data_IF_869535873791
#
_entry.id   IF_869535873791
#
_cell.length_a   1.000
_cell.length_b   1.000
_cell.length_c   1.000
_cell.angle_alpha   90.00
_cell.angle_beta   90.00
_cell.angle_gamma   90.00
#
_symmetry.space_group_name_H-M   'P 1'
#
loop_
_entity.id
_entity.type
_entity.pdbx_description
1 polymer ?
#
# COMPACT_ATOMS: atom_id res chain seq x y z
N UNK A 1 96.80 -41.91 -1.59
CA UNK A 1 95.00 -41.50 -1.91
C UNK A 1 94.46 -42.08 -1.58
N UNK A 2 94.06 -42.77 -0.39
CA UNK A 2 93.57 -44.00 -0.20
C UNK A 2 92.65 -43.20 0.86
N UNK A 3 92.60 -42.22 1.64
CA UNK A 3 91.51 -41.56 2.57
C UNK A 3 90.79 -41.00 2.39
N UNK A 4 90.93 -40.36 1.11
CA UNK A 4 89.82 -39.15 0.33
C UNK A 4 88.31 -40.37 -0.08
N UNK A 5 88.86 -41.30 -0.90
CA UNK A 5 87.72 -42.51 -1.30
C UNK A 5 86.96 -42.98 -0.09
N UNK A 6 87.39 -43.25 0.78
CA UNK A 6 86.77 -43.46 2.32
C UNK A 6 85.89 -42.45 3.28
N UNK A 7 86.11 -41.41 2.96
CA UNK A 7 84.92 -40.00 3.05
C UNK A 7 84.27 -39.71 2.53
N UNK A 8 84.05 -39.71 0.82
CA UNK A 8 83.62 -39.61 0.26
C UNK A 8 82.23 -40.34 0.40
N UNK A 9 82.54 -42.01 1.13
CA UNK A 9 81.15 -43.14 1.01
C UNK A 9 80.76 -43.13 2.04
N UNK A 10 81.39 -42.57 3.09
CA UNK A 10 80.70 -42.54 4.27
C UNK A 10 79.33 -41.03 3.97
N UNK A 11 79.92 -40.13 3.40
CA UNK A 11 78.96 -38.95 3.47
C UNK A 11 77.81 -39.36 2.42
N UNK A 12 77.74 -40.37 1.38
CA UNK A 12 77.07 -40.80 0.19
C UNK A 12 75.66 -42.11 1.01
N UNK A 13 76.31 -42.39 2.24
CA UNK A 13 75.86 -43.52 3.24
C UNK A 13 75.15 -42.35 4.45
N UNK A 14 75.45 -41.63 5.05
CA UNK A 14 74.62 -40.63 5.66
C UNK A 14 73.82 -39.94 4.79
N UNK A 15 73.71 -39.63 3.77
CA UNK A 15 73.00 -39.21 2.60
C UNK A 15 72.04 -40.09 2.19
N UNK A 16 71.87 -41.28 2.21
CA UNK A 16 70.92 -42.11 2.06
C UNK A 16 70.07 -42.50 3.13
N UNK A 17 70.63 -42.50 4.60
CA UNK A 17 70.09 -42.74 5.52
C UNK A 17 69.55 -41.36 5.84
N UNK A 18 69.80 -40.14 5.68
CA UNK A 18 68.63 -39.08 5.97
C UNK A 18 67.71 -38.92 4.64
N UNK A 19 67.87 -39.09 3.53
CA UNK A 19 66.73 -39.62 2.43
C UNK A 19 65.78 -40.25 3.45
N UNK A 20 66.02 -41.23 3.50
CA UNK A 20 65.09 -42.85 3.92
C UNK A 20 64.58 -42.14 5.58
N UNK A 21 65.07 -41.89 6.32
CA UNK A 21 64.53 -41.61 7.34
C UNK A 21 63.06 -40.32 6.98
N UNK A 22 63.65 -39.18 6.41
CA UNK A 22 62.79 -37.98 5.56
C UNK A 22 61.48 -38.86 5.27
N UNK A 23 61.82 -39.65 4.26
CA UNK A 23 60.49 -40.07 3.36
C UNK A 23 59.82 -41.11 4.48
N UNK A 24 60.05 -42.16 5.19
CA UNK A 24 59.45 -42.76 6.15
C UNK A 24 58.54 -41.76 7.19
N UNK A 25 59.49 -40.29 7.52
CA UNK A 25 58.49 -39.24 8.45
C UNK A 25 57.62 -38.98 7.71
N UNK A 26 57.56 -38.59 6.48
CA UNK A 26 56.94 -37.95 5.35
C UNK A 26 55.62 -38.84 5.50
N UNK A 27 56.06 -40.11 5.24
CA UNK A 27 55.09 -41.34 4.78
C UNK A 27 54.25 -41.21 5.94
N UNK A 28 54.67 -41.18 7.12
CA UNK A 28 54.20 -41.27 8.52
C UNK A 28 52.66 -39.72 9.10
N UNK A 29 53.59 -38.79 8.76
CA UNK A 29 52.68 -37.38 8.20
C UNK A 29 51.52 -37.41 7.49
N UNK A 30 51.83 -38.25 6.39
CA UNK A 30 50.68 -38.03 5.26
C UNK A 30 49.69 -39.41 5.48
N UNK A 31 49.59 -40.36 6.30
CA UNK A 31 49.22 -41.17 7.22
C UNK A 31 47.91 -40.88 7.82
N UNK A 32 48.91 -39.89 8.72
CA UNK A 32 47.85 -38.99 9.97
C UNK A 32 47.27 -38.19 9.29
N UNK A 33 46.72 -37.51 8.44
CA UNK A 33 45.92 -36.51 7.53
C UNK A 33 44.72 -37.50 7.87
N UNK A 34 43.19 -36.66 8.41
CA UNK A 34 42.27 -37.30 7.95
C UNK A 34 41.72 -37.30 6.90
N UNK A 35 41.48 -38.27 6.39
CA UNK A 35 40.94 -38.82 5.18
C UNK A 35 39.73 -37.94 5.15
N UNK A 36 39.46 -37.07 4.17
CA UNK A 36 37.99 -36.24 3.95
C UNK A 36 37.17 -36.83 3.04
N UNK A 37 35.82 -36.82 4.46
CA UNK A 37 34.86 -37.44 3.78
C UNK A 37 34.57 -37.70 2.14
N UNK A 38 34.42 -38.72 1.81
CA UNK A 38 33.95 -38.69 0.60
C UNK A 38 32.29 -38.53 0.02
N UNK A 39 31.89 -38.40 1.42
CA UNK A 39 30.18 -37.92 1.62
C UNK A 39 30.29 -36.41 1.45
N UNK A 40 31.20 -34.98 1.78
CA UNK A 40 30.73 -33.84 1.74
C UNK A 40 29.81 -33.27 0.44
N UNK A 41 30.39 -33.92 -0.92
CA UNK A 41 29.44 -32.96 -1.40
C UNK A 41 28.20 -33.43 -1.85
N UNK A 42 27.92 -34.61 -1.44
CA UNK A 42 26.18 -35.03 -1.20
C UNK A 42 25.79 -34.64 -0.51
N UNK A 43 26.38 -34.28 0.44
CA UNK A 43 25.65 -33.36 1.96
C UNK A 43 25.04 -32.16 1.33
N UNK A 44 25.81 -31.41 0.72
CA UNK A 44 25.94 -30.39 0.22
C UNK A 44 24.81 -29.78 -1.21
N UNK A 45 24.86 -31.21 -1.64
CA UNK A 45 24.07 -30.98 -2.87
C UNK A 45 22.93 -31.44 -2.48
N UNK A 46 22.28 -32.31 -1.52
CA UNK A 46 21.04 -32.53 -0.43
C UNK A 46 20.59 -31.25 -0.27
N UNK A 47 21.55 -30.62 0.90
CA UNK A 47 21.41 -29.32 1.33
C UNK A 47 20.79 -28.29 0.54
N UNK A 48 21.35 -27.85 -1.06
CA UNK A 48 21.44 -26.53 -1.78
C UNK A 48 19.63 -27.04 -2.56
N UNK A 49 19.49 -28.71 -2.62
CA UNK A 49 18.27 -28.66 -3.22
C UNK A 49 17.16 -28.50 -1.93
N UNK A 50 17.43 -28.88 -0.77
CA UNK A 50 16.52 -28.79 0.37
C UNK A 50 15.82 -27.38 -0.19
N UNK A 51 17.46 -26.05 0.19
CA UNK A 51 16.91 -25.17 0.11
C UNK A 51 16.49 -24.38 -0.54
N UNK A 52 16.65 -24.54 -1.94
CA UNK A 52 15.65 -24.44 -2.98
C UNK A 52 14.32 -24.85 -2.90
N UNK A 53 13.80 -26.30 -2.48
CA UNK A 53 12.63 -26.52 -2.82
C UNK A 53 12.14 -25.76 -0.85
N UNK A 54 12.44 -25.21 -0.16
CA UNK A 54 12.03 -24.82 0.39
C UNK A 54 11.79 -23.10 -0.17
N UNK A 55 11.92 -22.72 -0.56
CA UNK A 55 12.05 -21.16 -1.61
C UNK A 55 11.46 -21.51 -2.10
N UNK A 56 11.41 -22.32 -3.07
CA UNK A 56 10.02 -22.84 -4.19
C UNK A 56 8.63 -22.32 -3.31
N UNK A 57 8.68 -23.55 -2.13
CA UNK A 57 7.27 -23.40 -1.85
C UNK A 57 6.94 -22.29 -1.24
N UNK A 58 7.78 -21.45 -0.10
CA UNK A 58 7.30 -20.03 0.00
C UNK A 58 7.47 -19.26 -1.22
N UNK A 59 7.75 -19.38 -2.20
CA UNK A 59 7.56 -18.62 -3.15
C UNK A 59 6.43 -18.94 -4.01
N UNK A 60 6.52 -20.35 -4.09
CA UNK A 60 4.42 -20.77 -4.49
C UNK A 60 3.56 -20.42 -3.69
N UNK A 61 3.57 -20.71 -2.47
CA UNK A 61 2.56 -20.14 -1.32
C UNK A 61 2.38 -18.70 -1.61
N UNK A 62 3.35 -17.98 -1.44
CA UNK A 62 2.95 -16.36 -1.54
C UNK A 62 2.52 -15.64 -2.81
N UNK A 63 2.99 -16.52 -3.89
CA UNK A 63 1.88 -16.48 -5.41
C UNK A 63 0.42 -16.79 -5.61
N UNK A 64 0.52 -17.89 -4.51
CA UNK A 64 -0.89 -18.39 -4.43
C UNK A 64 -1.84 -18.39 -3.18
N UNK A 65 -1.48 -17.16 -2.42
CA UNK A 65 -1.90 -16.09 -1.58
C UNK A 65 -2.45 -15.44 -2.45
N UNK A 66 -4.55 -15.36 -2.14
CA UNK A 66 -5.19 -14.69 -2.81
C UNK A 66 -4.46 -13.45 -3.04
N UNK A 67 -4.16 -12.51 -3.67
CA UNK A 67 -4.11 -10.95 -3.69
C UNK A 67 -5.50 -10.67 -2.53
N UNK A 68 -4.81 -10.17 -1.46
CA UNK A 68 -5.93 -9.42 -0.89
C UNK A 68 -6.85 -8.16 -1.49
N UNK A 69 -7.52 -8.90 -2.17
CA UNK A 69 -8.89 -8.60 -2.42
C UNK A 69 -9.55 -7.30 -1.84
N UNK A 70 -8.91 -6.11 -1.97
CA UNK A 70 -9.25 -4.87 -1.13
C UNK A 70 -10.44 -5.53 -0.31
N UNK A 71 -10.88 -5.86 1.00
CA UNK A 71 -11.97 -6.10 1.90
C UNK A 71 -12.55 -4.79 1.87
N UNK A 72 -13.90 -5.19 0.98
CA UNK A 72 -14.98 -3.97 1.09
C UNK A 72 -14.63 -3.20 2.20
N UNK A 73 -13.88 -2.29 2.57
CA UNK A 73 -14.55 -1.36 3.89
C UNK A 73 -15.90 -1.25 3.84
N UNK A 74 -16.05 -1.99 5.40
CA UNK A 74 -17.24 -2.01 5.53
C UNK A 74 -18.25 -0.65 5.97
N UNK A 75 -18.25 -0.16 4.55
CA UNK A 75 -19.30 1.18 4.05
C UNK A 75 -20.07 0.77 3.35
N UNK A 76 -20.88 1.45 2.97
CA UNK A 76 -21.63 1.78 2.39
C UNK A 76 -21.94 0.86 0.42
N UNK A 77 -22.56 -0.25 0.01
CA UNK A 77 -22.09 -1.36 -0.47
C UNK A 77 -22.65 -0.79 -1.82
N UNK A 78 -21.36 -0.21 -3.00
CA UNK A 78 -22.16 -0.29 -4.16
C UNK A 78 -23.24 -0.84 -5.14
N UNK A 79 -24.18 -0.25 -5.36
CA UNK A 79 -25.13 -1.09 -5.72
C UNK A 79 -26.37 -0.90 -4.86
N UNK A 80 -26.18 0.06 -3.32
CA UNK A 80 -27.16 0.00 -2.48
C UNK A 80 -27.45 1.57 -2.55
N UNK A 81 -28.64 1.83 -1.96
CA UNK A 81 -29.34 3.00 -1.79
C UNK A 81 -28.48 4.14 -0.72
N UNK A 82 -27.51 4.84 -1.35
CA UNK A 82 -27.29 5.47 -0.31
C UNK A 82 -28.12 5.73 0.95
N UNK A 83 -27.47 6.00 2.60
CA UNK A 83 -28.24 6.09 3.71
C UNK A 83 -28.46 7.91 3.49
N UNK A 84 -30.00 7.58 4.10
CA UNK A 84 -30.39 9.23 4.38
C UNK A 84 -29.25 10.04 5.19
N UNK A 85 -29.75 11.51 4.80
CA UNK A 85 -28.81 11.98 6.10
C UNK A 85 -29.89 13.48 6.63
N UNK A 86 -29.47 14.73 6.97
CA UNK A 86 -30.20 15.83 7.22
C UNK A 86 -29.08 16.83 7.94
N UNK A 87 -28.49 17.62 7.06
CA UNK A 87 -26.99 18.42 8.24
C UNK A 87 -27.07 19.82 7.25
N UNK A 88 -26.86 20.53 8.68
CA UNK A 88 -26.89 22.20 7.87
C UNK A 88 -25.05 22.20 7.32
N UNK A 89 -25.38 23.38 6.31
CA UNK A 89 -24.69 24.04 5.51
C UNK A 89 -24.23 24.78 7.00
N UNK A 90 -22.59 24.69 6.87
CA UNK A 90 -22.27 25.97 7.44
C UNK A 90 -20.72 26.84 6.73
N UNK A 91 -20.19 25.52 5.69
CA UNK A 91 -19.51 26.80 4.23
C UNK A 91 -19.61 26.50 3.09
N UNK A 92 -19.41 27.70 2.39
CA UNK A 92 -19.72 27.46 0.92
C UNK A 92 -21.32 28.13 0.78
N UNK A 93 -21.84 28.10 -0.11
CA UNK A 93 -22.89 28.85 -0.58
C UNK A 93 -23.96 28.14 0.16
N UNK A 94 -25.06 29.23 0.74
CA UNK A 94 -26.34 28.61 1.24
C UNK A 94 -26.13 28.35 2.85
N UNK A 95 -24.79 29.09 3.31
CA UNK A 95 -24.99 28.25 4.88
C UNK A 95 -26.38 29.01 5.78
N UNK A 96 -26.32 27.80 6.74
CA UNK A 96 -27.52 28.02 7.43
C UNK A 96 -28.57 27.28 6.77
N UNK A 97 -28.42 26.40 6.08
CA UNK A 97 -29.88 25.75 5.20
C UNK A 97 -29.36 24.55 5.66
N UNK A 98 -30.81 23.90 5.60
CA UNK A 98 -30.10 22.05 5.44
C UNK A 98 -30.31 21.38 4.21
N UNK A 99 -29.22 20.70 4.10
CA UNK A 99 -29.52 19.28 2.95
C UNK A 99 -30.02 18.19 3.60
N UNK A 100 -31.00 17.83 2.90
CA UNK A 100 -31.83 16.33 3.26
C UNK A 100 -31.30 16.32 1.63
N UNK A 101 -30.34 14.68 2.04
CA UNK A 101 -29.95 13.85 0.85
C UNK A 101 -30.82 12.94 -0.15
N UNK A 102 -31.98 12.81 0.07
CA UNK A 102 -33.27 12.50 -0.33
C UNK A 102 -34.13 13.53 -1.22
N UNK A 103 -33.72 14.57 -0.47
CA UNK A 103 -34.18 15.63 -1.53
C UNK A 103 -33.25 16.07 -2.49
N UNK A 104 -32.80 15.05 -2.60
CA UNK A 104 -31.36 15.36 -3.69
C UNK A 104 -31.97 14.94 -4.94
N UNK A 105 -33.01 13.58 -4.70
CA UNK A 105 -33.22 12.75 -5.85
C UNK A 105 -33.68 13.29 -6.94
N UNK A 106 -33.31 12.44 -8.59
CA UNK A 106 -33.41 13.53 -9.96
C UNK A 106 -31.58 13.83 -10.39
N UNK A 107 -31.10 14.27 -8.84
CA UNK A 107 -29.71 14.55 -9.49
C UNK A 107 -28.76 13.87 -8.84
N UNK A 108 -27.46 13.60 -9.64
CA UNK A 108 -26.10 12.89 -9.24
C UNK A 108 -25.60 13.69 -7.82
N UNK A 109 -25.14 13.02 -7.10
CA UNK A 109 -24.83 13.53 -6.13
C UNK A 109 -22.98 13.13 -5.55
N UNK A 110 -22.24 13.68 -5.33
CA UNK A 110 -20.53 13.56 -5.04
C UNK A 110 -20.75 13.61 -3.37
N UNK A 111 -20.24 12.75 -2.69
CA UNK A 111 -20.31 13.06 -1.33
C UNK A 111 -18.63 13.08 -0.64
N UNK A 112 -18.30 13.85 -0.29
CA UNK A 112 -16.65 14.20 -0.04
C UNK A 112 -16.80 14.79 1.33
N UNK A 113 -15.95 12.96 2.28
CA UNK A 113 -15.62 13.08 3.78
C UNK A 113 -14.64 13.77 3.75
N UNK A 114 -13.96 15.07 4.83
CA UNK A 114 -13.21 15.81 5.09
C UNK A 114 -12.83 15.93 6.19
N UNK A 115 -11.63 17.27 6.47
CA UNK A 115 -11.00 17.40 8.29
C UNK A 115 -9.68 18.64 7.47
N UNK A 116 -10.27 19.77 8.02
CA UNK A 116 -8.56 20.52 8.38
C UNK A 116 -7.70 20.05 8.37
N UNK A 117 -7.61 18.90 9.50
CA UNK A 117 -6.34 18.02 9.64
C UNK A 117 -6.21 17.43 9.09
N UNK A 118 -6.33 16.89 7.92
CA UNK A 118 -6.43 15.75 6.53
C UNK A 118 -5.55 17.05 5.89
N UNK A 119 -4.09 16.95 5.67
CA UNK A 119 -3.20 17.47 4.55
C UNK A 119 -3.84 16.60 2.79
N UNK A 120 -4.09 15.52 2.71
CA UNK A 120 -4.51 15.18 1.14
C UNK A 120 -5.90 15.85 1.22
N UNK A 121 -6.77 15.98 2.38
CA UNK A 121 -8.22 16.70 1.83
C UNK A 121 -7.71 18.03 1.25
N UNK A 122 -7.31 18.86 2.00
CA UNK A 122 -6.80 19.79 1.64
C UNK A 122 -6.25 20.38 0.54
N UNK A 123 -5.28 19.43 -0.10
CA UNK A 123 -4.45 19.13 -1.15
C UNK A 123 -5.56 18.71 -2.39
N UNK A 124 -6.96 18.68 -2.53
CA UNK A 124 -8.00 18.25 -3.28
C UNK A 124 -9.07 19.66 -3.46
N UNK A 125 -9.22 20.42 -2.52
CA UNK A 125 -9.94 21.74 -2.30
C UNK A 125 -10.11 22.44 -3.39
N UNK A 126 -8.84 22.50 -3.87
CA UNK A 126 -8.53 23.18 -5.11
C UNK A 126 -9.34 23.02 -6.25
N UNK A 127 -9.34 21.31 -6.60
CA UNK A 127 -9.67 20.63 -7.77
C UNK A 127 -11.16 20.58 -7.99
N UNK A 128 -11.71 19.98 -6.92
CA UNK A 128 -13.25 19.92 -6.06
C UNK A 128 -13.75 21.01 -6.74
N UNK A 129 -13.59 22.84 -6.18
CA UNK A 129 -13.89 23.93 -6.29
C UNK A 129 -14.07 24.16 -7.59
N UNK A 130 -12.72 23.81 -8.04
CA UNK A 130 -12.88 24.31 -10.03
C UNK A 130 -14.00 23.37 -10.79
N UNK A 131 -14.07 22.15 -10.53
CA UNK A 131 -14.74 21.16 -11.12
C UNK A 131 -16.11 21.69 -10.85
N UNK A 132 -16.74 21.88 -9.31
CA UNK A 132 -17.78 22.41 -9.09
C UNK A 132 -18.72 23.55 -9.67
N UNK A 133 -17.34 24.83 -9.83
CA UNK A 133 -17.88 26.08 -10.73
C UNK A 133 -18.08 25.91 -11.98
N UNK A 134 -17.36 25.54 -12.19
CA UNK A 134 -17.60 24.82 -13.79
C UNK A 134 -18.42 24.41 -14.35
N UNK A 135 -18.75 23.30 -13.49
CA UNK A 135 -19.91 22.22 -14.07
C UNK A 135 -20.94 21.85 -13.32
N UNK A 136 -21.32 22.37 -11.73
CA UNK A 136 -22.35 21.88 -11.09
C UNK A 136 -23.87 22.44 -11.57
N UNK A 137 -23.85 23.24 -12.17
CA UNK A 137 -24.97 24.22 -12.97
C UNK A 137 -25.44 23.64 -14.49
N UNK A 138 -24.06 23.49 -15.36
CA UNK A 138 -24.29 22.47 -16.28
C UNK A 138 -24.90 21.17 -16.09
N UNK A 139 -24.40 20.60 -15.64
CA UNK A 139 -24.53 19.25 -15.39
C UNK A 139 -25.86 18.49 -14.48
N UNK A 140 -26.27 19.78 -13.38
CA UNK A 140 -27.33 19.50 -12.37
C UNK A 140 -27.14 18.52 -10.81
N UNK A 141 -25.42 18.72 -10.59
CA UNK A 141 -25.17 17.75 -9.39
C UNK A 141 -25.21 18.23 -8.45
N UNK A 142 -24.91 17.31 -7.26
CA UNK A 142 -24.49 18.25 -6.15
C UNK A 142 -22.91 17.85 -5.70
N UNK A 143 -22.26 18.37 -5.25
CA UNK A 143 -21.04 18.25 -4.44
C UNK A 143 -21.03 18.70 -2.78
N UNK A 144 -21.03 17.74 -2.25
CA UNK A 144 -21.32 17.91 -0.64
C UNK A 144 -20.17 17.48 0.40
N UNK A 145 -19.47 18.60 1.10
CA UNK A 145 -18.26 18.59 1.31
C UNK A 145 -18.79 18.16 2.83
N UNK A 146 -18.64 16.87 3.67
CA UNK A 146 -18.76 16.22 4.95
C UNK A 146 -17.84 16.18 5.67
N UNK A 147 -18.06 17.51 7.01
CA UNK A 147 -17.12 17.32 8.19
C UNK A 147 -17.16 16.75 9.55
N UNK A 148 -16.18 16.19 9.92
CA UNK A 148 -16.85 15.17 11.26
C UNK A 148 -15.85 16.26 12.37
N UNK A 149 -15.08 16.56 12.11
CA UNK A 149 -14.28 16.65 13.37
C UNK A 149 -13.69 18.15 13.76
N UNK A 150 -13.87 18.79 12.46
CA UNK A 150 -13.32 20.43 12.97
C UNK A 150 -14.61 20.89 13.83
N UNK A 151 -14.33 22.29 14.73
CA UNK A 151 -15.43 23.08 14.74
C UNK A 151 -16.26 23.46 13.89
N UNK A 152 -17.25 23.38 13.88
CA UNK A 152 -18.05 24.06 12.76
C UNK A 152 -17.89 25.63 12.38
N UNK A 153 -17.13 26.76 12.98
CA UNK A 153 -16.66 27.93 12.92
C UNK A 153 -15.38 28.32 12.48
N UNK A 154 -14.51 26.60 12.61
CA UNK A 154 -13.49 26.66 11.23
C UNK A 154 -14.11 25.56 9.80
N UNK A 155 -15.13 25.46 9.81
CA UNK A 155 -15.82 25.02 8.55
C UNK A 155 -15.87 26.17 7.94
N UNK A 156 -16.73 27.08 8.37
CA UNK A 156 -17.03 28.11 7.93
C UNK A 156 -15.56 28.91 7.55
N UNK A 157 -15.06 29.51 8.40
CA UNK A 157 -13.55 30.22 7.93
C UNK A 157 -12.64 29.10 7.06
N UNK A 158 -12.67 28.16 7.25
CA UNK A 158 -12.14 27.72 5.89
C UNK A 158 -12.79 27.73 4.79
N UNK A 159 -14.15 27.28 4.44
CA UNK A 159 -15.09 27.65 3.23
C UNK A 159 -14.65 29.19 2.60
N UNK A 160 -14.50 30.01 3.81
CA UNK A 160 -14.13 31.32 2.82
C UNK A 160 -12.91 32.06 2.72
N UNK A 161 -11.89 31.14 3.55
CA UNK A 161 -10.19 31.85 3.16
C UNK A 161 -10.37 30.68 1.90
N UNK A 162 -10.58 29.81 1.70
CA UNK A 162 -10.54 28.62 0.18
C UNK A 162 -11.29 28.86 -0.68
N UNK A 163 -12.17 30.07 -0.24
CA UNK A 163 -13.05 30.13 -1.57
C UNK A 163 -14.18 29.26 -2.51
N UNK A 164 -14.45 27.88 -1.00
CA UNK A 164 -15.66 27.21 -1.19
C UNK A 164 -16.48 27.65 -1.84
N UNK A 165 -17.34 27.32 -2.95
CA UNK A 165 -18.55 27.51 -3.03
C UNK A 165 -19.43 26.01 -2.81
N UNK A 166 -18.93 25.13 -3.52
CA UNK A 166 -20.07 23.95 -3.01
C UNK A 166 -20.22 23.74 -1.04
N UNK A 167 -21.24 22.97 -1.22
CA UNK A 167 -21.85 23.11 0.48
C UNK A 167 -20.73 22.05 1.47
N UNK A 168 -20.32 23.07 2.38
CA UNK A 168 -19.72 22.25 3.54
C UNK A 168 -20.09 21.86 4.67
N UNK A 169 -20.61 20.79 4.83
CA UNK A 169 -21.66 19.77 6.01
C UNK A 169 -21.31 20.08 7.29
N UNK A 170 -21.81 20.16 8.58
CA UNK A 170 -21.18 19.68 9.73
C UNK A 170 -21.77 18.45 10.01
N UNK A 171 -21.27 16.82 10.30
CA UNK A 171 -21.43 16.00 11.21
C UNK A 171 -20.95 16.22 12.22
N UNK A 172 -22.36 16.68 13.20
CA UNK A 172 -22.18 16.81 14.37
C UNK A 172 -22.20 15.50 14.76
N UNK A 173 -20.92 14.89 15.99
CA UNK A 173 -20.73 13.81 16.62
C UNK A 173 -20.62 12.45 15.48
N UNK A 174 -20.25 12.81 13.95
CA UNK A 174 -19.61 11.36 13.43
C UNK A 174 -20.58 10.61 12.94
N UNK A 175 -21.63 11.09 13.19
CA UNK A 175 -23.34 9.76 12.82
C UNK A 175 -23.43 9.40 11.48
N UNK A 176 -23.01 10.66 10.63
CA UNK A 176 -23.20 10.16 9.26
C UNK A 176 -21.70 9.54 8.37
N UNK A 177 -20.55 9.91 9.04
CA UNK A 177 -19.26 9.35 9.15
C UNK A 177 -19.40 7.60 9.68
N UNK A 178 -20.07 7.49 10.60
CA UNK A 178 -20.12 6.39 11.23
C UNK A 178 -21.08 5.27 10.18
N UNK A 179 -22.36 6.10 9.54
CA UNK A 179 -23.42 5.09 8.93
C UNK A 179 -22.77 4.87 7.38
N UNK A 180 -21.84 5.80 6.80
CA UNK A 180 -21.76 5.53 5.73
C UNK A 180 -19.78 4.99 6.02
N UNK A 181 -19.67 4.11 7.39
CA UNK A 181 -18.45 3.13 7.37
C UNK A 181 -17.04 4.05 7.17
N UNK A 182 -17.27 5.47 7.06
CA UNK A 182 -15.82 6.32 6.78
C UNK A 182 -14.18 6.22 7.58
N UNK A 183 -13.80 5.55 7.21
CA UNK A 183 -12.54 4.78 8.30
C UNK A 183 -11.46 6.11 7.88
N UNK A 184 -11.20 6.35 6.72
CA UNK A 184 -9.99 7.12 6.10
C UNK A 184 -10.50 8.18 5.68
N UNK A 185 -9.81 9.76 5.75
CA UNK A 185 -9.87 10.41 4.84
C UNK A 185 -9.27 11.25 3.82
N UNK A 186 -9.17 11.19 2.30
CA UNK A 186 -10.52 11.87 2.29
C UNK A 186 -11.25 10.50 1.47
N UNK A 187 -12.67 10.05 1.69
CA UNK A 187 -13.52 9.17 1.11
C UNK A 187 -14.16 9.90 0.12
N UNK A 188 -14.42 9.56 -0.71
CA UNK A 188 -15.60 9.79 -1.94
C UNK A 188 -16.45 9.31 -2.59
N UNK A 189 -17.74 9.09 -2.22
CA UNK A 189 -19.04 8.51 -2.73
C UNK A 189 -19.54 9.06 -3.90
N UNK A 190 -19.85 8.16 -5.11
CA UNK A 190 -20.29 8.58 -6.44
C UNK A 190 -22.07 8.11 -5.97
N UNK A 191 -22.80 9.02 -6.14
CA UNK A 191 -24.38 8.44 -5.82
C UNK A 191 -24.71 9.01 -7.27
N UNK A 192 -25.64 7.96 -7.95
CA UNK A 192 -26.55 8.67 -8.86
C UNK A 192 -27.98 9.46 -8.80
N UNK A 193 -28.26 9.69 -10.05
CA UNK A 193 -29.89 10.58 -9.54
C UNK A 193 -31.02 9.95 -8.78
N UNK A 194 -30.72 8.58 -8.65
CA UNK A 194 -31.94 7.12 -8.29
C UNK A 194 -31.45 7.05 -6.71
N UNK A 195 -30.46 8.05 -6.11
CA UNK A 195 -29.82 7.76 -4.88
C UNK A 195 -29.11 6.00 -4.52
N UNK A 196 -29.09 5.74 -5.91
CA UNK A 196 -27.58 4.35 -5.54
C UNK A 196 -26.22 4.72 -5.78
N UNK A 197 -25.32 4.42 -4.64
CA UNK A 197 -24.24 4.19 -4.47
C UNK A 197 -23.48 3.58 -5.88
N UNK A 198 -22.67 4.05 -6.92
CA UNK A 198 -22.02 3.61 -8.24
C UNK A 198 -20.76 3.06 -7.94
N UNK A 199 -20.04 4.55 -6.94
CA UNK A 199 -18.51 4.26 -6.99
C UNK A 199 -17.73 5.06 -4.95
N UNK A 200 -17.05 4.45 -5.01
CA UNK A 200 -16.14 4.94 -3.34
C UNK A 200 -14.43 5.13 -3.76
N UNK A 201 -14.45 5.74 -3.82
CA UNK A 201 -12.84 5.96 -3.40
C UNK A 201 -12.35 6.61 -1.96
N UNK A 202 -11.31 5.67 -1.76
CA UNK A 202 -10.73 5.69 -0.31
C UNK A 202 -9.31 6.47 -0.77
N UNK A 203 -9.11 7.58 -0.94
CA UNK A 203 -7.92 8.45 -1.56
C UNK A 203 -8.23 9.78 -1.98
N UNK A 204 -7.44 10.77 -2.18
CA UNK A 204 -7.25 11.91 -3.05
C UNK A 204 -7.95 11.68 -4.17
N UNK A 205 -8.94 12.60 -4.73
CA UNK A 205 -9.56 12.43 -6.26
C UNK A 205 -8.42 12.59 -7.13
N UNK A 206 -8.33 11.92 -8.24
CA UNK A 206 -7.36 12.17 -9.18
C UNK A 206 -8.37 12.61 -10.43
N UNK A 207 -7.51 13.09 -11.62
CA UNK A 207 -8.65 13.43 -12.90
C UNK A 207 -8.95 12.07 -13.51
N UNK A 208 -8.01 11.02 -13.32
CA UNK A 208 -8.92 9.87 -13.68
C UNK A 208 -9.90 9.15 -12.74
N UNK A 209 -9.69 9.11 -11.56
CA UNK A 209 -10.90 8.62 -10.76
C UNK A 209 -12.02 9.41 -10.51
N UNK A 210 -11.94 10.84 -10.61
CA UNK A 210 -13.13 12.05 -10.82
C UNK A 210 -13.56 11.14 -12.37
N UNK A 211 -12.95 11.39 -13.30
CA UNK A 211 -13.83 10.94 -14.38
C UNK A 211 -14.44 9.54 -14.39
N UNK A 212 -13.58 8.56 -13.36
CA UNK A 212 -14.56 7.05 -13.68
C UNK A 212 -15.75 7.38 -12.25
N UNK A 213 -15.28 8.15 -11.39
CA UNK A 213 -16.40 8.23 -10.38
C UNK A 213 -17.78 9.06 -11.32
N UNK A 214 -17.50 9.64 -12.16
CA UNK A 214 -18.20 10.89 -12.92
C UNK A 214 -19.51 9.73 -13.89
N UNK A 215 -18.21 9.21 -14.75
CA UNK A 215 -18.66 7.69 -15.52
C UNK A 215 -19.86 7.21 -14.80
N UNK A 216 -19.61 6.85 -13.64
CA UNK A 216 -20.24 5.53 -12.99
C UNK A 216 -21.43 6.30 -12.48
N UNK A 217 -22.25 7.83 -12.78
CA UNK A 217 -23.50 7.86 -12.66
C UNK A 217 -23.63 8.82 -13.29
N UNK A 218 -23.68 8.48 -14.67
CA UNK A 218 -24.01 8.46 -15.57
C UNK A 218 -23.70 9.89 -16.28
N UNK A 219 -22.29 10.91 -16.02
CA UNK A 219 -22.27 11.94 -16.53
C UNK A 219 -20.78 11.78 -17.17
N UNK A 220 -20.85 12.30 -18.15
CA UNK A 220 -19.98 12.34 -19.19
C UNK A 220 -19.10 14.05 -19.40
N UNK A 221 -18.50 14.28 -18.59
CA UNK A 221 -17.79 15.74 -18.64
C UNK A 221 -16.75 15.95 -19.59
#
# INVERSE_FOLDING_TARGET
MTQKVGDEKQEQDLARIQRKELKEELANNYARLPRRPRNRRRIITFGVLGVIALFAGIFGWLVLLPSSAQQPVAGVAIGTEAPDFSLQIYGGNNMGAMVHLKGLHGHPVILNFWSESCTPCLQEVPYLERFYSQYAAKYHFALLGINQADPKDDIATFGTNNHVTYPLLFDKGGNVNATYAVTAIPTTYFIDSNGIVRSVFVQPLTPRTMQQGLTSIGMNV
#
